data_IF_629064775123
#
_entry.id   IF_629064775123
#
_cell.length_a   1.000
_cell.length_b   1.000
_cell.length_c   1.000
_cell.angle_alpha   90.00
_cell.angle_beta   90.00
_cell.angle_gamma   90.00
#
_symmetry.space_group_name_H-M   'P 1'
#
loop_
_entity.id
_entity.type
_entity.pdbx_description
1 polymer ?
#
# COMPACT_ATOMS: atom_id res chain seq x y z
N UNK A 1 -13.77 3.75 10.04
CA UNK A 1 -14.53 4.29 9.22
C UNK A 1 -13.50 5.43 8.22
N UNK A 2 -12.96 4.27 7.18
CA UNK A 2 -12.44 5.06 6.12
C UNK A 2 -12.91 5.99 5.62
N UNK A 3 -13.63 7.11 5.97
CA UNK A 3 -14.49 8.46 5.85
C UNK A 3 -14.14 8.36 3.92
N UNK A 4 -15.94 8.53 3.79
CA UNK A 4 -16.16 8.34 2.68
C UNK A 4 -15.28 9.74 1.67
N UNK A 5 -15.25 10.94 2.71
CA UNK A 5 -14.85 11.72 2.21
C UNK A 5 -13.34 12.02 1.76
N UNK A 6 -12.65 11.38 2.17
CA UNK A 6 -10.85 11.40 2.21
C UNK A 6 -10.69 11.61 0.93
N UNK A 7 -11.32 10.45 -0.25
CA UNK A 7 -10.69 10.48 -1.69
C UNK A 7 -11.03 11.66 -2.24
N UNK A 8 -12.24 12.42 -1.66
CA UNK A 8 -12.85 13.63 -2.38
C UNK A 8 -11.97 14.32 -2.36
N UNK A 9 -10.75 15.08 -1.61
CA UNK A 9 -10.09 15.80 -1.26
C UNK A 9 -8.78 15.37 -2.24
N UNK A 10 -8.68 14.25 -1.79
CA UNK A 10 -7.03 13.61 -2.60
C UNK A 10 -7.41 13.10 -4.23
N UNK A 11 -8.44 12.54 -4.42
CA UNK A 11 -8.30 11.93 -5.89
C UNK A 11 -9.46 13.17 -6.96
N UNK A 12 -9.03 14.14 -7.33
CA UNK A 12 -9.70 14.71 -8.27
C UNK A 12 -9.91 14.07 -9.57
N UNK A 13 -9.00 13.51 -10.24
CA UNK A 13 -9.58 12.68 -11.46
C UNK A 13 -8.65 11.62 -11.58
N UNK A 14 -8.89 10.39 -12.33
CA UNK A 14 -8.66 9.29 -12.84
C UNK A 14 -8.29 8.92 -14.22
N UNK A 15 -6.82 8.45 -14.28
CA UNK A 15 -6.66 8.09 -15.50
C UNK A 15 -6.15 6.57 -15.57
N UNK A 16 -6.99 6.00 -16.60
CA UNK A 16 -7.01 4.53 -16.68
C UNK A 16 -6.12 3.78 -17.81
N UNK A 17 -5.37 3.00 -17.58
CA UNK A 17 -4.83 2.34 -19.27
C UNK A 17 -5.90 1.32 -19.78
N UNK A 18 -6.13 1.30 -21.16
CA UNK A 18 -6.64 0.25 -22.21
C UNK A 18 -6.78 -1.02 -21.24
N UNK A 19 -5.14 -1.60 -21.65
CA UNK A 19 -5.07 -2.76 -20.71
C UNK A 19 -5.16 -3.12 -19.14
N UNK A 20 -5.61 -1.94 -18.52
CA UNK A 20 -6.07 -2.18 -16.92
C UNK A 20 -7.73 -2.34 -17.04
N UNK A 21 -8.61 -1.85 -18.71
CA UNK A 21 -9.96 -1.93 -18.18
C UNK A 21 -10.08 -3.66 -18.59
N UNK A 22 -11.26 -3.94 -17.50
CA UNK A 22 -12.01 -5.36 -17.60
C UNK A 22 -11.09 -6.36 -15.78
N UNK A 23 -10.24 -5.43 -15.81
CA UNK A 23 -9.41 -5.87 -14.36
C UNK A 23 -10.96 -5.25 -12.80
N UNK A 24 -10.68 -6.63 -12.66
CA UNK A 24 -11.87 -6.55 -11.10
C UNK A 24 -11.65 -5.35 -10.27
N UNK A 25 -10.47 -5.62 -10.17
CA UNK A 25 -9.96 -4.42 -9.08
C UNK A 25 -10.05 -2.91 -9.21
N UNK A 26 -9.96 -2.70 -11.04
CA UNK A 26 -9.77 -1.52 -11.39
C UNK A 26 -10.90 -1.47 -11.51
N UNK A 27 -12.14 -1.63 -12.50
CA UNK A 27 -13.55 -1.69 -12.78
C UNK A 27 -14.07 -1.45 -10.62
N UNK A 28 -13.84 -1.89 -9.91
CA UNK A 28 -14.05 -1.57 -8.53
C UNK A 28 -13.79 -0.24 -8.04
N UNK A 29 -12.53 0.16 -8.30
CA UNK A 29 -11.95 1.90 -7.93
C UNK A 29 -12.96 2.56 -8.95
N UNK A 30 -13.06 2.64 -10.17
CA UNK A 30 -13.22 3.29 -11.39
C UNK A 30 -15.24 3.51 -10.79
N UNK A 31 -15.78 2.36 -10.39
CA UNK A 31 -17.02 2.69 -9.75
C UNK A 31 -16.68 3.14 -8.60
N UNK A 32 -16.00 3.37 -7.30
CA UNK A 32 -16.27 4.21 -6.35
C UNK A 32 -15.96 5.78 -6.51
N UNK A 33 -15.36 5.90 -7.88
CA UNK A 33 -14.60 6.95 -8.16
C UNK A 33 -15.72 7.76 -9.49
N UNK A 34 -16.76 7.21 -9.49
CA UNK A 34 -17.60 7.56 -10.70
C UNK A 34 -18.18 9.21 -10.58
N UNK A 35 -18.01 9.55 -9.76
CA UNK A 35 -18.58 10.86 -10.35
C UNK A 35 -16.83 12.04 -10.04
N UNK A 36 -16.42 11.44 -10.39
CA UNK A 36 -15.24 11.98 -10.59
C UNK A 36 -14.40 12.04 -12.67
N UNK A 37 -14.07 12.71 -12.98
CA UNK A 37 -13.52 12.43 -14.32
C UNK A 37 -12.44 11.36 -14.88
N UNK A 38 -13.02 10.65 -15.31
CA UNK A 38 -12.31 9.30 -15.59
C UNK A 38 -11.76 9.41 -17.22
N UNK A 39 -10.30 9.35 -17.72
CA UNK A 39 -9.94 9.17 -19.31
C UNK A 39 -9.29 7.84 -19.17
N UNK A 40 -9.57 7.40 -20.21
CA UNK A 40 -8.81 6.26 -20.73
C UNK A 40 -7.89 6.57 -21.95
N UNK A 41 -6.39 5.95 -21.76
CA UNK A 41 -5.67 6.46 -22.23
C UNK A 41 -4.66 5.43 -22.34
N UNK A 42 -3.40 5.27 -23.31
CA UNK A 42 -2.79 3.58 -23.89
C UNK A 42 -1.39 3.91 -22.81
N UNK A 43 -0.95 4.97 -22.26
CA UNK A 43 0.04 5.23 -21.21
C UNK A 43 -0.19 5.98 -20.55
N UNK A 44 1.11 6.69 -19.90
CA UNK A 44 1.17 7.93 -18.33
C UNK A 44 1.10 9.14 -19.29
N UNK A 45 2.20 8.76 -20.86
CA UNK A 45 2.61 10.16 -21.80
C UNK A 45 1.76 10.64 -22.77
N UNK A 46 0.38 9.82 -22.48
CA UNK A 46 -0.92 10.55 -22.78
C UNK A 46 -1.70 11.55 -21.62
N UNK A 47 -0.89 11.58 -20.30
CA UNK A 47 -1.10 11.90 -19.44
C UNK A 47 -0.76 13.75 -19.60
N UNK A 48 -1.97 14.92 -19.67
CA UNK A 48 -1.31 16.25 -19.60
C UNK A 48 -0.38 16.50 -18.66
N UNK A 49 0.28 17.56 -18.99
CA UNK A 49 1.14 17.90 -18.06
C UNK A 49 1.04 18.64 -16.64
N UNK A 50 0.08 19.18 -17.18
CA UNK A 50 -0.49 19.85 -15.70
C UNK A 50 -1.41 18.76 -14.81
N UNK A 51 -1.66 17.64 -15.15
CA UNK A 51 -2.30 16.58 -14.38
C UNK A 51 -1.21 15.82 -13.97
N UNK A 52 -0.19 15.90 -13.70
CA UNK A 52 0.84 15.35 -13.82
C UNK A 52 1.12 15.72 -11.86
N UNK A 53 0.08 15.34 -11.61
CA UNK A 53 0.50 15.52 -9.37
C UNK A 53 -0.35 14.51 -8.43
N UNK A 54 -0.30 14.90 -7.45
CA UNK A 54 -0.73 13.72 -6.37
C UNK A 54 -2.21 13.87 -6.56
N UNK A 55 -2.63 14.49 -6.74
CA UNK A 55 -4.15 14.30 -7.26
C UNK A 55 -5.07 13.60 -8.21
N UNK A 56 -4.23 13.21 -8.76
CA UNK A 56 -4.48 12.67 -9.86
C UNK A 56 -4.35 10.92 -9.49
N UNK A 57 -4.83 10.41 -10.07
CA UNK A 57 -4.92 8.43 -9.85
C UNK A 57 -5.01 8.19 -11.42
N UNK A 58 -3.52 7.07 -11.75
CA UNK A 58 -3.68 6.81 -12.62
C UNK A 58 -3.38 4.99 -12.25
N UNK A 59 -4.48 4.55 -13.39
CA UNK A 59 -4.78 3.06 -13.43
C UNK A 59 -3.93 2.04 -14.42
N UNK A 60 -2.89 1.24 -13.97
CA UNK A 60 -2.03 0.63 -15.07
C UNK A 60 -2.24 -0.78 -14.56
N UNK A 61 -2.28 -1.56 -15.93
CA UNK A 61 -1.97 -3.24 -15.96
C UNK A 61 -0.47 -3.00 -15.57
N UNK A 62 -0.09 -3.69 -14.68
CA UNK A 62 1.11 -4.36 -14.74
C UNK A 62 2.33 -4.35 -15.55
N UNK A 63 3.24 -3.97 -15.83
CA UNK A 63 4.55 -4.00 -16.75
C UNK A 63 5.82 -4.67 -16.45
N UNK A 64 5.81 -5.59 -16.52
CA UNK A 64 7.25 -6.23 -15.51
C UNK A 64 7.04 -6.48 -14.16
N UNK A 65 8.38 -7.53 -13.78
CA UNK A 65 7.94 -7.59 -12.66
C UNK A 65 7.66 -7.08 -11.37
N UNK A 66 6.53 -7.23 -10.88
CA UNK A 66 6.09 -6.51 -9.61
C UNK A 66 6.61 -6.93 -7.91
N UNK A 67 7.15 -8.37 -8.11
CA UNK A 67 7.96 -8.99 -7.11
C UNK A 67 9.10 -8.75 -7.16
N UNK A 68 9.84 -8.02 -5.79
CA UNK A 68 11.32 -7.73 -6.15
C UNK A 68 12.38 -8.13 -5.03
N UNK A 69 13.25 -8.18 -4.99
CA UNK A 69 13.88 -7.75 -3.52
C UNK A 69 13.97 -5.93 -2.91
N UNK A 70 14.11 -6.44 -2.12
CA UNK A 70 14.30 -4.76 -1.13
C UNK A 70 15.65 -4.54 -1.45
N UNK A 71 15.54 -3.11 -1.92
CA UNK A 71 17.18 -2.88 -2.55
C UNK A 71 18.35 -2.96 -1.28
N UNK A 72 18.04 -2.63 -0.12
CA UNK A 72 18.57 -3.12 1.29
C UNK A 72 19.87 -1.91 1.28
N UNK A 73 20.19 -1.84 2.34
CA UNK A 73 21.38 -0.84 2.55
C UNK A 73 22.74 -1.83 2.45
N UNK A 74 23.29 -0.98 1.05
CA UNK A 74 25.39 -1.68 1.06
C UNK A 74 25.50 -1.58 2.60
N UNK A 75 26.37 -2.55 2.79
CA UNK A 75 27.07 -3.47 4.63
C UNK A 75 26.35 -4.05 5.62
N UNK A 76 25.01 -3.82 5.82
CA UNK A 76 24.20 -3.99 6.43
C UNK A 76 23.44 -5.79 6.10
N UNK A 77 23.18 -6.34 7.46
CA UNK A 77 22.66 -7.57 7.32
C UNK A 77 21.02 -7.40 6.53
N UNK A 78 21.33 -8.26 5.37
CA UNK A 78 20.05 -8.51 4.41
C UNK A 78 18.78 -9.38 5.12
N UNK A 79 17.46 -8.59 5.81
CA UNK A 79 16.54 -9.71 6.13
C UNK A 79 16.09 -10.62 4.70
N UNK A 80 16.42 -10.48 3.93
CA UNK A 80 15.70 -10.82 2.35
C UNK A 80 14.49 -10.16 2.24
N UNK A 81 13.80 -9.43 2.88
CA UNK A 81 12.34 -8.81 2.61
C UNK A 81 12.47 -8.60 1.17
N UNK A 82 11.10 -9.33 0.36
CA UNK A 82 10.66 -9.18 -0.76
C UNK A 82 9.48 -7.95 -0.64
N UNK A 83 9.70 -7.08 -2.00
CA UNK A 83 8.59 -6.00 -2.21
C UNK A 83 7.61 -6.31 -3.44
N UNK A 84 6.19 -6.31 -3.22
CA UNK A 84 5.22 -6.29 -4.26
C UNK A 84 4.30 -4.89 -4.29
N UNK A 85 5.45 -4.42 -4.91
CA UNK A 85 4.94 -2.17 -5.35
C UNK A 85 3.65 -2.81 -6.31
N UNK A 86 2.66 -2.85 -5.60
CA UNK A 86 1.27 -2.36 -6.64
C UNK A 86 0.67 -1.02 -6.46
N UNK A 87 0.84 -0.10 -4.77
CA UNK A 87 1.16 1.21 -5.19
C UNK A 87 1.80 1.39 -4.73
N UNK A 88 2.11 2.79 -5.76
CA UNK A 88 2.95 3.82 -5.89
C UNK A 88 2.88 5.08 -5.91
N UNK A 89 3.23 6.45 -4.99
CA UNK A 89 3.33 7.10 -4.10
C UNK A 89 2.39 7.29 -3.35
N UNK A 90 1.94 8.60 -2.13
CA UNK A 90 1.46 8.65 -1.08
C UNK A 90 1.41 10.26 -1.02
N UNK A 91 -0.11 10.61 -0.42
CA UNK A 91 -0.50 12.11 -0.15
C UNK A 91 -0.36 11.94 1.12
N UNK A 92 -0.20 11.05 2.13
CA UNK A 92 -0.20 12.04 3.64
C UNK A 92 0.69 12.55 3.59
N UNK A 93 1.72 12.97 2.97
CA UNK A 93 2.28 14.34 3.21
C UNK A 93 3.85 14.52 4.24
N UNK A 94 3.92 13.01 4.63
CA UNK A 94 5.25 13.54 5.67
C UNK A 94 6.53 13.94 5.13
N UNK A 95 6.79 14.97 5.89
CA UNK A 95 7.79 16.16 5.91
C UNK A 95 9.49 15.21 5.52
N UNK A 96 9.01 14.33 5.89
CA UNK A 96 10.80 13.41 6.30
C UNK A 96 10.87 12.31 5.01
N UNK A 97 9.73 11.84 4.00
CA UNK A 97 9.60 11.11 3.22
C UNK A 97 10.59 11.22 2.45
N UNK A 98 11.32 10.04 2.06
CA UNK A 98 12.67 10.41 1.08
C UNK A 98 11.63 10.10 -0.26
N UNK A 99 10.80 8.94 -0.41
CA UNK A 99 9.66 8.92 -1.65
C UNK A 99 9.34 10.33 -2.16
N UNK A 100 9.05 11.03 -1.83
CA UNK A 100 8.86 12.65 -2.08
C UNK A 100 9.88 13.27 -3.17
N UNK A 101 10.86 12.74 -2.90
CA UNK A 101 12.00 12.96 -3.98
C UNK A 101 12.60 12.19 -4.58
N UNK A 102 12.38 10.31 -4.43
CA UNK A 102 12.81 9.51 -4.93
C UNK A 102 12.04 9.19 -6.48
N UNK A 103 10.34 9.28 -6.22
CA UNK A 103 9.76 9.03 -7.49
C UNK A 103 9.53 10.20 -8.12
N UNK A 104 9.97 10.06 -9.84
CA UNK A 104 10.05 10.45 -10.70
C UNK A 104 8.48 10.45 -11.32
N UNK A 105 7.50 9.85 -10.73
CA UNK A 105 6.34 10.15 -11.65
C UNK A 105 4.92 10.55 -10.09
N UNK A 106 4.39 12.00 -10.60
CA UNK A 106 4.17 12.70 -9.34
C UNK A 106 2.86 12.04 -8.92
N UNK A 107 1.93 11.56 -10.08
CA UNK A 107 0.37 10.52 -9.61
C UNK A 107 0.33 9.80 -9.26
N UNK A 108 -0.67 9.41 -8.06
CA UNK A 108 -0.95 8.18 -7.41
C UNK A 108 -0.61 7.13 -8.41
N UNK A 109 0.03 6.18 -8.67
CA UNK A 109 -0.47 4.97 -9.23
C UNK A 109 -0.86 3.90 -8.53
N UNK A 110 -1.46 2.64 -9.46
CA UNK A 110 -1.67 1.69 -8.92
C UNK A 110 -1.78 0.62 -9.86
N UNK A 111 -0.76 -0.73 -9.80
CA UNK A 111 -0.89 -1.60 -10.82
C UNK A 111 -1.80 -2.22 -10.37
N UNK A 112 -2.60 -2.97 -11.34
CA UNK A 112 -3.43 -3.93 -11.47
C UNK A 112 -3.17 -5.46 -12.63
N UNK A 113 -3.67 -6.27 -12.41
CA UNK A 113 -3.63 -7.56 -13.18
C UNK A 113 -2.15 -8.21 -12.83
N UNK A 114 -2.03 -8.44 -11.52
CA UNK A 114 -1.42 -8.88 -10.57
C UNK A 114 -1.31 -10.90 -10.55
N UNK A 115 -2.01 -11.08 -11.50
CA UNK A 115 -1.98 -12.85 -11.46
C UNK A 115 -0.59 -13.49 -11.30
N UNK A 116 0.53 -12.82 -11.75
CA UNK A 116 1.41 -13.10 -12.27
C UNK A 116 2.55 -13.14 -10.88
N UNK A 117 2.77 -11.90 -10.49
CA UNK A 117 2.60 -11.66 -9.06
C UNK A 117 2.78 -12.37 -8.10
N UNK A 118 0.97 -12.95 -8.16
CA UNK A 118 0.84 -14.15 -7.47
C UNK A 118 1.27 -15.29 -7.42
N UNK A 119 1.07 -15.25 -8.64
CA UNK A 119 1.77 -16.78 -8.83
C UNK A 119 3.23 -17.25 -8.92
N UNK A 120 4.26 -16.08 -8.91
CA UNK A 120 5.57 -15.90 -8.48
C UNK A 120 5.40 -16.24 -7.02
N UNK A 121 4.75 -15.57 -5.73
CA UNK A 121 4.85 -15.49 -4.47
C UNK A 121 4.53 -16.68 -3.88
N UNK A 122 3.34 -17.57 -5.16
CA UNK A 122 3.25 -19.15 -4.55
C UNK A 122 4.35 -19.70 -4.73
N UNK A 123 5.24 -19.68 -5.62
CA UNK A 123 6.26 -20.51 -6.52
C UNK A 123 7.83 -20.22 -5.45
N UNK A 124 7.68 -19.10 -4.55
CA UNK A 124 8.50 -18.30 -3.90
C UNK A 124 8.51 -19.15 -2.41
N UNK A 125 7.08 -19.47 -2.11
CA UNK A 125 6.46 -19.38 -0.77
C UNK A 125 6.76 -21.37 -0.81
N UNK A 126 6.59 -21.77 -2.02
CA UNK A 126 6.67 -23.40 -2.16
C UNK A 126 8.41 -23.73 -1.82
N UNK A 127 9.12 -22.89 -2.96
CA UNK A 127 10.53 -23.31 -3.01
C UNK A 127 11.21 -22.95 -1.70
N UNK A 128 10.62 -22.23 -1.01
CA UNK A 128 11.29 -22.07 0.43
C UNK A 128 10.71 -22.54 1.88
N UNK A 129 9.66 -23.80 1.67
CA UNK A 129 8.95 -24.66 2.70
C UNK A 129 10.18 -24.62 3.54
N UNK A 130 9.87 -24.09 4.70
CA UNK A 130 10.42 -24.42 6.43
C UNK A 130 11.42 -23.02 6.28
N UNK A 131 11.27 -22.10 5.53
CA UNK A 131 11.71 -20.97 5.78
C UNK A 131 11.13 -19.85 5.81
N UNK A 132 11.07 -18.88 6.85
CA UNK A 132 9.63 -17.48 6.70
C UNK A 132 10.13 -16.83 5.59
N UNK A 133 9.17 -16.32 4.78
CA UNK A 133 9.42 -15.93 3.37
C UNK A 133 9.31 -14.33 4.06
N UNK A 134 9.33 -13.26 4.07
CA UNK A 134 8.45 -12.00 4.44
C UNK A 134 8.32 -11.04 2.35
N UNK A 135 7.03 -10.69 2.42
CA UNK A 135 6.81 -9.77 1.76
C UNK A 135 6.06 -8.69 1.77
N UNK A 136 6.62 -7.72 1.37
CA UNK A 136 5.17 -6.31 1.58
C UNK A 136 4.83 -5.54 0.16
N UNK A 137 4.11 -4.55 0.79
CA UNK A 137 3.22 -3.60 -0.45
C UNK A 137 3.62 -1.78 -0.12
N UNK A 138 4.56 -2.00 1.19
CA UNK A 138 4.09 -0.42 1.18
C UNK A 138 6.10 -0.10 1.02
N UNK A 139 6.42 -0.34 -0.09
CA UNK A 139 8.25 0.23 -0.05
C UNK A 139 8.09 1.89 -0.74
N UNK A 140 7.26 1.98 -1.47
CA UNK A 140 7.20 2.89 -2.77
C UNK A 140 5.76 3.54 -1.94
N UNK A 141 5.43 3.76 -1.50
CA UNK A 141 4.02 4.06 -1.01
C UNK A 141 3.23 3.81 0.30
N UNK A 142 2.31 3.66 0.83
CA UNK A 142 1.38 3.46 2.21
C UNK A 142 0.51 2.12 1.56
N UNK A 143 0.41 0.94 2.18
CA UNK A 143 -0.23 0.08 1.31
C UNK A 143 -1.75 -0.33 1.80
N UNK A 144 -1.76 0.42 2.27
CA UNK A 144 -3.92 0.33 2.50
C UNK A 144 -4.48 2.09 2.31
N UNK A 145 -3.42 3.15 1.91
CA UNK A 145 -4.26 4.72 1.51
C UNK A 145 -5.25 4.21 0.37
N UNK A 146 -4.70 3.22 -0.53
CA UNK A 146 -5.88 3.44 -1.89
C UNK A 146 -6.51 2.07 -1.47
N UNK A 147 -5.99 0.98 -1.00
CA UNK A 147 -6.61 -0.43 -0.82
C UNK A 147 -8.42 -0.51 -0.68
N UNK A 148 -8.89 -0.01 0.26
CA UNK A 148 -10.18 0.59 -0.07
C UNK A 148 -11.10 0.49 -1.21
N UNK A 149 -10.23 1.13 -2.03
CA UNK A 149 -10.84 1.28 -3.40
C UNK A 149 -10.59 0.17 -3.91
N UNK A 150 -9.37 -0.40 -4.28
CA UNK A 150 -9.30 -1.67 -5.02
C UNK A 150 -9.33 -3.15 -4.18
N UNK A 151 -8.94 -3.18 -2.83
CA UNK A 151 -8.84 -4.24 -2.13
C UNK A 151 -8.20 -5.03 -2.74
N UNK A 152 -6.60 -4.95 -3.02
CA UNK A 152 -5.79 -5.68 -3.82
C UNK A 152 -5.09 -6.38 -2.48
N UNK A 153 -5.02 -6.20 -1.12
CA UNK A 153 -4.85 -6.80 -0.28
C UNK A 153 -5.43 -8.55 -0.08
N UNK A 154 -6.46 -8.07 -0.20
CA UNK A 154 -7.30 -9.24 -0.36
C UNK A 154 -7.31 -10.62 -0.87
N UNK A 155 -7.07 -10.33 -1.89
CA UNK A 155 -6.52 -11.15 -3.46
C UNK A 155 -4.99 -11.41 -2.70
N UNK A 156 -3.99 -10.82 -1.97
CA UNK A 156 -2.76 -11.93 -1.89
C UNK A 156 -2.77 -12.70 -0.59
N UNK A 157 -3.77 -11.70 0.40
CA UNK A 157 -4.22 -12.40 1.20
C UNK A 157 -4.47 -13.79 0.74
N UNK A 158 -5.94 -13.95 0.42
CA UNK A 158 -6.42 -14.98 0.12
C UNK A 158 -5.57 -16.02 -0.70
N UNK A 159 -5.01 -15.51 -1.45
CA UNK A 159 -3.42 -16.38 -2.10
C UNK A 159 -2.75 -17.15 -1.06
N UNK A 160 -2.32 -16.38 -0.46
CA UNK A 160 -1.00 -16.70 0.35
C UNK A 160 -1.31 -17.14 1.65
N UNK A 161 -2.81 -17.24 1.94
CA UNK A 161 -3.35 -17.95 3.39
C UNK A 161 -2.83 -19.23 3.64
N UNK A 162 -2.96 -19.42 2.34
CA UNK A 162 -2.55 -21.34 2.87
C UNK A 162 -0.74 -22.20 3.10
N UNK A 163 0.31 -20.80 3.25
CA UNK A 163 1.36 -20.96 3.44
C UNK A 163 1.90 -20.16 4.45
N UNK A 164 2.41 -21.53 5.66
CA UNK A 164 2.51 -21.11 7.09
C UNK A 164 3.90 -20.45 6.98
N UNK A 165 4.64 -20.23 5.93
CA UNK A 165 6.48 -19.86 6.08
C UNK A 165 6.12 -18.45 5.60
N UNK A 166 5.32 -17.68 5.30
CA UNK A 166 4.92 -16.94 4.40
C UNK A 166 4.10 -15.63 5.34
N UNK A 167 4.80 -14.34 5.54
CA UNK A 167 4.22 -13.59 6.15
C UNK A 167 4.47 -11.85 5.10
N UNK A 168 3.11 -12.02 4.97
CA UNK A 168 2.35 -10.70 3.52
C UNK A 168 2.40 -9.56 4.54
N UNK A 169 3.14 -8.44 4.42
CA UNK A 169 2.96 -7.18 5.44
C UNK A 169 2.26 -6.42 4.36
N UNK A 170 1.39 -5.38 5.06
CA UNK A 170 0.88 -4.29 4.86
C UNK A 170 1.34 -2.86 5.83
N UNK A 171 2.42 -2.37 5.37
CA UNK A 171 2.72 -1.01 6.04
C UNK A 171 1.57 0.45 6.33
N UNK A 172 1.57 0.81 6.61
CA UNK A 172 0.69 2.08 6.52
C UNK A 172 0.59 2.71 8.09
N UNK A 173 0.14 4.11 7.42
CA UNK A 173 -0.02 5.16 8.63
C UNK A 173 -1.59 5.98 8.59
N UNK A 174 -2.16 5.16 7.81
CA UNK A 174 -3.59 5.28 7.74
C UNK A 174 -4.07 4.05 8.95
N UNK A 175 -5.94 4.12 8.84
CA UNK A 175 -6.46 3.52 10.28
C UNK A 175 -7.46 2.88 9.03
N UNK A 176 -7.46 2.98 7.51
CA UNK A 176 -8.13 2.08 6.73
C UNK A 176 -8.20 0.51 6.58
N UNK A 177 -9.01 0.19 7.60
CA UNK A 177 -8.51 -1.50 7.61
C UNK A 177 -10.19 -2.13 7.75
N UNK A 178 -10.94 -1.54 7.40
CA UNK A 178 -12.43 -1.73 7.40
C UNK A 178 -12.41 -2.92 6.35
N UNK A 179 -12.25 -2.40 5.31
CA UNK A 179 -12.55 -3.34 4.55
C UNK A 179 -11.47 -5.07 4.34
N UNK A 180 -10.35 -5.33 5.34
CA UNK A 180 -9.57 -6.09 5.55
C UNK A 180 -10.39 -7.18 6.50
N UNK A 181 -11.65 -6.53 7.73
CA UNK A 181 -11.82 -6.92 8.81
C UNK A 181 -12.56 -8.42 8.80
N UNK A 182 -13.29 -8.58 7.73
CA UNK A 182 -14.39 -9.38 7.11
C UNK A 182 -14.10 -10.59 6.17
N UNK A 183 -12.70 -10.52 6.00
CA UNK A 183 -12.36 -11.60 5.12
C UNK A 183 -12.13 -12.99 5.96
N UNK A 184 -11.95 -14.19 5.27
CA UNK A 184 -12.90 -15.46 6.01
C UNK A 184 -11.23 -16.13 6.52
N UNK A 185 -10.12 -15.51 5.81
CA UNK A 185 -8.88 -16.67 6.14
C UNK A 185 -7.55 -15.37 5.61
N UNK A 186 -7.00 -15.29 6.91
CA UNK A 186 -5.84 -14.44 7.08
C UNK A 186 -4.68 -14.86 6.82
N UNK A 187 -4.52 -16.05 7.11
CA UNK A 187 -3.01 -16.69 7.16
C UNK A 187 -1.89 -16.27 8.14
N UNK A 188 -0.82 -15.60 7.58
CA UNK A 188 0.47 -15.31 8.25
C UNK A 188 -0.15 -13.58 7.83
N UNK A 189 -1.12 -12.86 7.45
CA UNK A 189 -1.17 -11.76 7.06
C UNK A 189 -1.10 -10.23 8.39
N UNK A 190 0.03 -9.52 7.98
CA UNK A 190 0.39 -8.63 8.50
C UNK A 190 -0.03 -7.14 8.75
N UNK A 191 -0.59 -6.52 9.65
CA UNK A 191 -1.04 -5.27 9.44
C UNK A 191 0.15 -4.75 10.02
N UNK A 192 1.06 -3.65 9.41
CA UNK A 192 2.25 -2.85 10.15
C UNK A 192 1.70 -1.70 10.39
N UNK A 193 2.12 -1.09 11.47
CA UNK A 193 1.19 0.54 11.91
C UNK A 193 2.72 1.45 11.72
N UNK A 194 3.19 2.22 11.17
CA UNK A 194 4.38 3.59 11.18
C UNK A 194 3.97 4.14 12.55
N UNK A 195 4.58 4.08 13.91
CA UNK A 195 4.42 5.08 14.66
C UNK A 195 5.38 5.86 14.77
N UNK A 196 5.09 7.20 15.56
CA UNK A 196 6.11 8.32 16.01
C UNK A 196 5.39 8.82 17.23
N UNK A 197 6.12 9.96 18.29
CA UNK A 197 5.66 10.27 19.31
C UNK A 197 4.38 11.15 18.69
N UNK A 198 3.13 10.89 19.51
CA UNK A 198 2.18 11.69 19.00
C UNK A 198 2.34 13.38 18.58
N UNK A 199 2.87 13.91 19.42
CA UNK A 199 3.50 15.58 18.89
C UNK A 199 4.12 15.29 17.88
N UNK A 200 5.08 14.84 17.79
CA UNK A 200 5.88 14.78 16.13
C UNK A 200 4.81 14.42 15.20
N UNK A 201 3.86 13.11 15.26
CA UNK A 201 3.42 12.48 13.98
C UNK A 201 2.27 13.87 13.82
N UNK A 202 1.47 14.72 14.83
CA UNK A 202 1.08 16.18 14.25
C UNK A 202 1.85 16.93 13.97
N UNK A 203 2.74 17.22 13.59
CA UNK A 203 3.45 18.45 12.91
C UNK A 203 4.23 17.59 11.36
N UNK A 204 4.72 15.93 11.83
CA UNK A 204 5.41 15.78 10.59
C UNK A 204 5.05 14.87 10.09
N UNK A 205 3.44 14.35 9.88
CA UNK A 205 2.79 13.43 9.45
C UNK A 205 1.08 14.11 9.14
N UNK A 206 0.72 15.50 8.47
CA UNK A 206 -0.37 16.01 8.32
C UNK A 206 -1.36 15.41 8.16
N UNK A 207 -1.42 14.50 6.87
CA UNK A 207 -2.74 13.70 6.62
C UNK A 207 -2.76 12.38 6.98
N UNK A 208 -1.59 11.88 7.49
CA UNK A 208 -2.18 10.63 8.33
C UNK A 208 -2.82 10.13 9.52
N UNK A 209 -3.20 9.27 9.85
CA UNK A 209 -3.94 9.15 11.02
C UNK A 209 -3.53 9.20 11.86
N UNK A 210 -3.87 9.80 13.44
CA UNK A 210 -3.29 10.41 14.14
C UNK A 210 -2.90 9.09 15.49
N UNK A 211 -2.24 8.69 16.15
CA UNK A 211 -1.77 7.70 16.24
C UNK A 211 -2.33 6.79 17.20
N UNK A 212 -3.87 7.46 17.65
CA UNK A 212 -4.98 7.01 18.84
C UNK A 212 -5.49 6.20 17.98
N UNK A 213 -6.27 6.51 16.59
CA UNK A 213 -6.47 6.11 15.44
C UNK A 213 -5.71 4.80 14.92
N UNK A 214 -4.35 4.96 14.75
CA UNK A 214 -3.30 3.93 13.81
C UNK A 214 -3.52 2.80 15.28
N UNK A 215 -3.39 2.84 16.30
CA UNK A 215 -3.84 1.86 17.77
C UNK A 215 -5.08 1.43 17.46
N UNK A 216 -5.95 2.17 17.49
CA UNK A 216 -7.19 1.42 17.62
C UNK A 216 -7.67 0.69 16.39
N UNK A 217 -7.51 0.98 15.27
CA UNK A 217 -7.13 0.10 13.66
C UNK A 217 -6.25 -1.08 14.14
N UNK A 218 -5.18 -1.20 14.62
CA UNK A 218 -4.45 -2.36 15.54
C UNK A 218 -4.70 -2.76 16.17
N UNK A 219 -5.72 -2.52 17.09
CA UNK A 219 -6.59 -3.51 17.95
C UNK A 219 -7.69 -4.12 17.15
N UNK A 220 -8.17 -3.48 16.64
CA UNK A 220 -9.45 -3.82 15.68
C UNK A 220 -8.76 -5.13 14.64
N UNK A 221 -7.74 -4.83 13.57
CA UNK A 221 -6.96 -5.88 13.09
C UNK A 221 -6.86 -7.36 13.83
N UNK A 222 -6.27 -7.14 15.51
CA UNK A 222 -5.96 -8.13 15.98
C UNK A 222 -7.01 -8.72 16.44
N UNK A 223 -8.30 -8.15 16.72
CA UNK A 223 -9.51 -8.50 17.28
C UNK A 223 -10.08 -9.92 16.24
N UNK A 224 -9.75 -9.25 14.63
CA UNK A 224 -10.77 -9.43 13.53
C UNK A 224 -9.03 -10.81 13.28
N UNK A 225 -8.22 -11.34 13.90
CA UNK A 225 -6.99 -12.41 14.14
C UNK A 225 -5.96 -11.99 12.75
N UNK A 226 -5.67 -10.86 12.79
CA UNK A 226 -4.33 -10.62 11.97
C UNK A 226 -3.22 -10.36 13.18
N UNK A 227 -1.97 -10.37 12.42
CA UNK A 227 -0.73 -10.34 13.10
C UNK A 227 -0.03 -8.89 12.98
N UNK A 228 -0.14 -8.07 14.23
CA UNK A 228 0.52 -6.84 13.73
C UNK A 228 1.69 -6.61 13.93
N UNK A 229 2.11 -5.53 13.61
CA UNK A 229 3.87 -4.95 13.89
C UNK A 229 3.98 -3.57 13.90
N UNK A 230 4.40 -2.84 14.84
CA UNK A 230 4.75 -1.86 14.47
C UNK A 230 6.17 -1.22 14.44
N UNK A 231 5.58 0.01 12.88
CA UNK A 231 7.64 -0.02 13.07
C UNK A 231 7.61 1.56 13.34
N UNK A 232 9.10 1.77 13.69
CA UNK A 232 9.35 3.28 14.54
C UNK A 232 10.58 3.28 13.77
N UNK A 233 10.19 4.14 12.17
CA UNK A 233 10.81 4.05 11.10
C UNK A 233 9.98 5.61 10.22
N UNK A 234 11.18 6.97 10.42
CA UNK A 234 12.13 6.67 11.11
C UNK A 234 12.23 7.29 12.39
N UNK A 235 12.69 6.54 13.48
CA UNK A 235 13.32 7.23 15.09
C UNK A 235 14.20 8.52 14.38
N UNK A 236 13.17 10.01 14.90
CA UNK A 236 13.50 11.16 14.94
C UNK A 236 13.60 11.72 16.30
N UNK A 237 15.32 12.20 16.28
CA UNK A 237 15.95 12.27 17.75
C UNK A 237 15.05 13.82 18.20
N UNK A 238 14.13 13.78 19.04
CA UNK A 238 13.37 14.99 19.61
C UNK A 238 13.21 15.00 21.09
N UNK A 239 13.32 15.63 22.18
CA UNK A 239 13.00 15.75 23.27
C UNK A 239 11.83 14.95 23.66
N UNK A 240 11.66 14.02 24.90
CA UNK A 240 10.46 13.61 25.33
C UNK A 240 10.03 11.91 24.28
N UNK A 241 10.67 12.07 22.97
CA UNK A 241 10.86 10.85 22.54
C UNK A 241 10.44 9.42 23.04
N UNK A 242 10.71 9.74 24.59
CA UNK A 242 10.60 8.38 25.30
C UNK A 242 9.19 7.99 25.88
#
# INVERSE_FOLDING_TARGET
MSSPGFYDDVIRRVYVTESARGDAAAERALSRLSDRPITTVLDKDEIPAEHLRQDTLFITASHGPVVGRCPGTHGHLCCNYLTANVYLGCTLGCSYCIMQSYLNFSPLTVQVGRREAIDTLVSIARDNAGRAVRVGTGEVGDSLLLDPLFELSAEYIEALAGFDNVYFEMKTKTDFVDHLLDLPRHGNAVVGFSLNPPKLADVEEPFAASIERRLTAAQRVIDAGYLVAFHFDPIIHVDGYE
#
